data_IF_422352081376
#
_entry.id   IF_422352081376
#
_cell.length_a   1.000
_cell.length_b   1.000
_cell.length_c   1.000
_cell.angle_alpha   90.00
_cell.angle_beta   90.00
_cell.angle_gamma   90.00
#
_symmetry.space_group_name_H-M   'P 1'
#
loop_
_entity.id
_entity.type
_entity.pdbx_description
1 polymer ?
#
# COMPACT_ATOMS: atom_id res chain seq x y z
N UNK A 1 -41.11 22.82 8.74
CA UNK A 1 -40.07 23.10 8.23
C UNK A 1 -38.97 21.99 8.58
N UNK A 2 -38.72 21.83 6.67
CA UNK A 2 -37.94 20.43 5.98
C UNK A 2 -36.72 21.54 5.59
N UNK A 3 -35.58 21.44 6.55
CA UNK A 3 -34.43 21.57 6.49
C UNK A 3 -34.01 21.18 5.41
N UNK A 4 -33.78 21.61 4.13
CA UNK A 4 -32.99 21.45 3.04
C UNK A 4 -31.56 21.38 3.46
N UNK A 5 -31.06 20.19 3.28
CA UNK A 5 -29.33 20.36 3.49
C UNK A 5 -28.48 21.03 2.40
N UNK A 6 -27.92 21.70 2.65
CA UNK A 6 -27.54 22.38 1.00
C UNK A 6 -26.72 21.29 0.76
N UNK A 7 -26.11 21.00 -0.75
CA UNK A 7 -25.23 20.05 -1.41
C UNK A 7 -24.14 19.92 -1.07
N UNK A 8 -23.52 18.84 -1.04
CA UNK A 8 -22.22 18.51 -0.41
C UNK A 8 -20.92 19.06 -1.64
N UNK A 9 -20.36 19.69 -1.25
CA UNK A 9 -18.90 20.50 -2.16
C UNK A 9 -18.63 18.90 -2.71
N UNK A 10 -18.00 19.23 -4.33
CA UNK A 10 -17.32 18.32 -4.93
C UNK A 10 -16.18 17.45 -4.05
N UNK A 11 -15.08 18.11 -3.24
CA UNK A 11 -14.47 17.69 -2.35
C UNK A 11 -15.15 17.08 -1.54
N UNK A 12 -15.99 17.01 -0.96
CA UNK A 12 -16.96 16.07 0.10
C UNK A 12 -17.43 14.98 -0.18
N UNK A 13 -17.72 14.94 -1.78
CA UNK A 13 -18.84 13.68 -2.55
C UNK A 13 -17.44 13.03 -2.94
N UNK A 14 -16.41 13.59 -3.21
CA UNK A 14 -15.15 12.63 -3.30
C UNK A 14 -14.56 12.02 -2.42
N UNK A 15 -14.03 12.88 -0.92
CA UNK A 15 -13.89 12.05 0.10
C UNK A 15 -14.62 10.95 0.82
N UNK A 16 -15.75 11.14 0.68
CA UNK A 16 -17.05 10.00 1.02
C UNK A 16 -16.70 9.17 -0.11
N UNK A 17 -16.47 9.11 -0.90
CA UNK A 17 -15.98 7.98 -1.74
C UNK A 17 -15.11 7.38 -1.90
N UNK A 18 -14.19 8.13 -1.63
CA UNK A 18 -12.70 7.71 -1.30
C UNK A 18 -12.82 6.75 0.16
N UNK A 19 -13.25 7.21 1.25
CA UNK A 19 -13.54 6.43 2.90
C UNK A 19 -14.63 5.19 2.68
N UNK A 20 -15.91 5.50 1.89
CA UNK A 20 -16.53 4.23 1.61
C UNK A 20 -17.05 3.21 0.75
N UNK A 21 -16.14 3.59 -0.68
CA UNK A 21 -16.43 2.96 -1.61
C UNK A 21 -15.20 2.12 -1.97
N UNK A 22 -15.79 0.79 -2.62
CA UNK A 22 -14.60 -0.22 -3.44
C UNK A 22 -13.06 0.60 -3.97
N UNK A 23 -12.26 -0.38 -4.23
CA UNK A 23 -11.21 0.00 -4.36
C UNK A 23 -11.32 0.67 -5.75
N UNK A 24 -12.00 0.69 -6.70
CA UNK A 24 -12.36 1.28 -8.03
C UNK A 24 -12.64 2.91 -7.54
N UNK A 25 -14.10 2.88 -6.23
CA UNK A 25 -14.22 4.34 -6.37
C UNK A 25 -12.84 4.98 -5.95
N UNK A 26 -12.33 4.55 -4.66
CA UNK A 26 -11.26 5.11 -4.19
C UNK A 26 -10.11 5.77 -5.14
N UNK A 27 -9.87 4.45 -5.88
CA UNK A 27 -8.70 5.32 -7.43
C UNK A 27 -9.34 6.17 -7.96
N UNK A 28 -10.49 6.32 -8.45
CA UNK A 28 -11.15 7.31 -9.50
C UNK A 28 -10.94 8.46 -7.97
N UNK A 29 -11.63 8.77 -7.01
CA UNK A 29 -11.98 9.64 -6.29
C UNK A 29 -10.44 10.42 -5.89
N UNK A 30 -9.39 9.68 -5.65
CA UNK A 30 -8.15 10.05 -5.23
C UNK A 30 -7.09 10.33 -6.01
N UNK A 31 -6.95 9.52 -7.06
CA UNK A 31 -6.13 9.47 -7.87
C UNK A 31 -6.70 9.51 -9.66
N UNK A 32 -7.91 10.10 -9.27
CA UNK A 32 -8.46 10.27 -11.02
C UNK A 32 -8.15 9.09 -12.09
N UNK A 33 -8.17 7.49 -11.35
CA UNK A 33 -7.70 6.79 -12.14
C UNK A 33 -9.07 6.01 -12.24
N UNK A 34 -9.38 5.45 -13.44
CA UNK A 34 -10.17 4.15 -14.10
C UNK A 34 -9.50 2.48 -13.79
N UNK A 35 -10.25 1.93 -12.88
CA UNK A 35 -9.62 0.44 -13.31
C UNK A 35 -10.42 0.12 -14.24
N UNK A 36 -9.73 -1.43 -14.67
CA UNK A 36 -9.73 -2.07 -15.93
C UNK A 36 -10.63 -2.81 -15.06
N UNK A 37 -11.02 -4.03 -15.27
CA UNK A 37 -11.90 -5.06 -15.02
C UNK A 37 -11.11 -6.29 -14.06
N UNK A 38 -9.87 -6.49 -14.56
CA UNK A 38 -9.06 -7.36 -14.09
C UNK A 38 -8.33 -6.66 -12.92
N UNK A 39 -8.27 -4.94 -12.51
CA UNK A 39 -8.18 -4.55 -11.61
C UNK A 39 -8.93 -4.57 -10.25
N UNK A 40 -10.81 -4.49 -10.96
CA UNK A 40 -11.39 -5.20 -9.49
C UNK A 40 -11.36 -6.37 -9.17
N UNK A 41 -10.66 -7.37 -10.24
CA UNK A 41 -10.25 -8.97 -9.81
C UNK A 41 -9.23 -8.55 -8.70
N UNK A 42 -8.55 -7.98 -8.99
CA UNK A 42 -7.11 -7.65 -8.16
C UNK A 42 -7.14 -7.28 -6.59
N UNK A 43 -7.93 -6.37 -6.61
CA UNK A 43 -8.54 -5.47 -5.52
C UNK A 43 -9.34 -6.12 -4.69
N UNK A 44 -10.76 -6.66 -5.24
CA UNK A 44 -11.01 -8.11 -4.16
C UNK A 44 -10.07 -9.19 -4.01
N UNK A 45 -9.68 -9.89 -4.74
CA UNK A 45 -9.04 -10.31 -3.84
C UNK A 45 -7.48 -10.08 -2.75
N UNK A 46 -6.95 -8.43 -2.95
CA UNK A 46 -6.55 -8.02 -1.77
C UNK A 46 -7.20 -7.72 -0.70
N UNK A 47 -8.68 -7.37 -0.46
CA UNK A 47 -9.19 -7.12 0.65
C UNK A 47 -10.17 -7.98 1.14
N UNK A 48 -10.28 -9.35 0.36
CA UNK A 48 -10.83 -10.74 0.52
C UNK A 48 -9.81 -11.80 1.32
N UNK A 49 -9.02 -11.92 0.84
CA UNK A 49 -8.22 -13.14 0.94
C UNK A 49 -6.50 -12.92 1.57
N UNK A 50 -6.65 -14.00 2.40
CA UNK A 50 -5.28 -13.58 4.00
C UNK A 50 -3.89 -14.05 2.72
N UNK A 51 -3.91 -14.86 1.61
CA UNK A 51 -2.87 -15.06 1.00
C UNK A 51 -3.41 -14.95 -0.72
N UNK A 52 -2.64 -13.39 -1.16
CA UNK A 52 -3.11 -13.69 -2.81
C UNK A 52 -2.04 -13.73 -3.74
N UNK A 53 -1.39 -14.37 -4.96
CA UNK A 53 -0.86 -13.78 -6.03
C UNK A 53 -1.39 -13.49 -6.95
N UNK A 54 -1.21 -11.96 -7.69
CA UNK A 54 -1.10 -11.62 -8.80
C UNK A 54 -0.36 -11.71 -10.01
N UNK A 55 -0.60 -12.76 -11.05
CA UNK A 55 0.61 -12.55 -12.34
C UNK A 55 -0.21 -12.47 -13.24
N UNK A 56 0.61 -11.10 -13.67
CA UNK A 56 -0.22 -10.17 -15.37
C UNK A 56 1.26 -9.52 -16.10
N UNK A 57 1.27 -9.32 -17.32
CA UNK A 57 1.85 -8.84 -17.94
C UNK A 57 2.63 -7.75 -17.25
N UNK A 58 3.64 -7.09 -17.63
CA UNK A 58 4.08 -5.61 -17.63
C UNK A 58 2.77 -4.47 -17.87
N UNK A 59 3.04 -3.35 -17.76
CA UNK A 59 2.10 -2.49 -18.19
C UNK A 59 0.90 -1.98 -17.96
N UNK A 60 0.37 -3.11 -16.69
CA UNK A 60 -1.23 -3.42 -16.73
C UNK A 60 -0.93 -2.74 -15.20
N UNK A 61 -0.42 -1.90 -14.57
CA UNK A 61 -0.65 -0.86 -13.61
C UNK A 61 -0.68 -2.24 -12.07
N UNK A 62 0.03 -3.45 -11.96
CA UNK A 62 -0.44 -4.41 -10.71
C UNK A 62 -0.16 -3.55 -9.42
N UNK A 63 1.47 -3.02 -9.52
CA UNK A 63 2.03 -2.10 -8.41
C UNK A 63 1.29 -1.03 -8.04
N UNK A 64 0.56 -0.56 -8.68
CA UNK A 64 -0.46 1.05 -8.73
C UNK A 64 -1.46 0.40 -7.64
N UNK A 65 -2.15 -0.78 -8.36
CA UNK A 65 -3.27 -1.40 -7.37
C UNK A 65 -2.97 -1.74 -6.49
N UNK A 66 -1.83 -2.50 -5.96
CA UNK A 66 -1.33 -2.42 -4.65
C UNK A 66 -1.08 -1.49 -3.61
N UNK A 67 -0.85 -0.35 -4.43
CA UNK A 67 -0.01 0.34 -3.75
C UNK A 67 -1.56 1.75 -3.23
N UNK A 68 -2.96 1.76 -4.13
CA UNK A 68 -3.96 2.04 -3.38
C UNK A 68 -4.76 1.46 -2.62
N UNK A 69 -4.24 -0.12 -2.91
CA UNK A 69 -4.89 -1.44 -1.31
C UNK A 69 -4.30 -0.38 -0.17
N UNK A 70 -2.61 -0.26 0.12
CA UNK A 70 -1.92 -0.03 1.15
C UNK A 70 -2.02 1.36 1.68
N UNK A 71 -2.80 2.11 0.63
CA UNK A 71 -3.23 3.67 0.84
C UNK A 71 -4.97 3.59 1.44
N UNK A 72 -5.42 2.87 1.29
CA UNK A 72 -6.26 2.28 1.74
C UNK A 72 -6.35 1.90 3.13
N UNK A 73 -5.76 1.00 3.26
CA UNK A 73 -5.63 0.16 4.60
C UNK A 73 -4.85 1.07 5.73
N UNK A 74 -3.80 1.72 5.45
CA UNK A 74 -3.10 2.89 6.43
C UNK A 74 -4.71 3.79 6.82
N UNK A 75 -5.44 4.46 5.54
CA UNK A 75 -6.39 5.50 5.84
C UNK A 75 -7.49 4.97 6.77
N UNK A 76 -7.96 3.72 6.59
CA UNK A 76 -8.60 2.65 7.52
C UNK A 76 -8.39 2.50 8.77
N UNK A 77 -7.40 2.23 8.74
CA UNK A 77 -6.48 1.31 10.19
C UNK A 77 -5.07 2.07 10.27
N UNK A 78 -4.79 3.69 11.05
CA UNK A 78 -3.39 3.83 11.09
C UNK A 78 -2.39 3.42 11.69
N UNK A 79 -3.16 2.28 12.32
CA UNK A 79 -2.14 0.94 13.55
C UNK A 79 -1.82 0.31 12.49
N UNK A 80 -2.21 -0.15 11.39
CA UNK A 80 -1.63 -0.83 10.66
C UNK A 80 0.22 -0.70 10.29
N UNK A 81 0.71 -2.06 10.34
CA UNK A 81 1.90 -2.31 10.04
C UNK A 81 2.33 -3.14 8.97
N UNK A 82 2.92 -2.22 7.41
CA UNK A 82 2.89 -3.02 6.07
C UNK A 82 3.92 -2.97 5.44
N UNK A 83 4.67 -4.44 5.46
CA UNK A 83 5.98 -4.59 4.73
C UNK A 83 5.68 -4.70 3.53
N UNK A 84 6.32 -3.60 2.58
CA UNK A 84 6.58 -3.85 1.10
C UNK A 84 8.18 -4.12 0.66
N UNK A 85 8.21 -5.20 -0.08
CA UNK A 85 9.27 -6.33 -0.11
C UNK A 85 8.99 -5.98 -1.93
N UNK A 86 10.63 -5.32 -2.63
CA UNK A 86 10.60 -5.28 -3.68
C UNK A 86 12.10 -6.32 -4.04
N UNK A 87 12.84 -6.77 -5.14
CA UNK A 87 13.87 -7.29 -5.84
C UNK A 87 15.01 -6.51 -4.70
N UNK A 88 14.55 -5.27 -5.07
CA UNK A 88 15.83 -3.80 -4.68
C UNK A 88 15.08 -3.10 -3.61
N UNK A 89 15.83 -2.02 -3.17
CA UNK A 89 15.77 -1.04 -2.24
C UNK A 89 15.03 -0.03 -2.69
N UNK A 90 15.52 0.72 -3.49
CA UNK A 90 15.14 1.71 -4.57
C UNK A 90 13.93 1.35 -5.29
N UNK A 91 13.49 0.22 -5.44
CA UNK A 91 12.40 -0.27 -6.24
C UNK A 91 11.23 0.08 -5.09
N UNK A 92 11.33 -0.69 -4.38
CA UNK A 92 10.17 -0.14 -2.86
C UNK A 92 10.41 1.25 -2.27
N UNK A 93 11.61 2.42 -2.52
CA UNK A 93 11.27 3.41 -1.55
C UNK A 93 10.54 4.22 -3.08
N UNK A 94 10.57 4.15 -4.29
CA UNK A 94 9.47 4.50 -5.14
C UNK A 94 8.05 4.22 -4.92
N UNK A 95 7.71 2.69 -4.32
CA UNK A 95 6.48 3.04 -4.01
C UNK A 95 6.12 4.00 -2.64
N UNK A 96 7.13 3.72 -1.38
CA UNK A 96 7.06 4.01 0.00
C UNK A 96 6.51 6.05 -0.69
N UNK A 97 7.53 6.21 -1.13
CA UNK A 97 7.52 8.02 -1.63
C UNK A 97 6.15 8.66 -1.87
N UNK A 98 5.62 7.50 -3.02
CA UNK A 98 4.49 8.00 -3.67
C UNK A 98 3.40 7.83 -2.46
N UNK A 99 3.23 6.67 -2.21
CA UNK A 99 2.33 6.76 -0.58
C UNK A 99 2.49 7.73 0.76
N UNK A 100 3.80 8.44 0.62
CA UNK A 100 4.01 9.69 1.30
C UNK A 100 2.87 10.83 0.79
N UNK A 101 3.56 10.76 -0.40
CA UNK A 101 2.76 12.18 -1.00
C UNK A 101 1.65 12.25 -1.53
N UNK A 102 1.03 10.99 -1.68
CA UNK A 102 -0.74 10.96 -1.45
C UNK A 102 -1.11 11.46 0.41
N UNK A 103 -0.72 10.91 0.80
CA UNK A 103 -1.20 11.14 2.60
C UNK A 103 -0.85 12.51 2.95
N UNK A 104 0.59 12.77 2.49
CA UNK A 104 0.96 14.52 2.73
C UNK A 104 0.24 15.81 2.11
N UNK A 105 -0.01 15.35 0.37
CA UNK A 105 -0.92 16.26 -0.08
C UNK A 105 -1.86 16.44 -0.63
N UNK A 106 -2.65 15.13 -1.08
CA UNK A 106 -4.16 14.66 -1.77
C UNK A 106 -4.83 15.10 -0.62
N UNK A 107 -5.81 16.45 -1.26
CA UNK A 107 -6.80 16.83 -0.78
C UNK A 107 -8.21 15.57 -0.33
N UNK A 108 -8.14 14.80 -1.22
CA UNK A 108 -9.09 13.97 -1.34
C UNK A 108 -9.05 12.88 -0.37
N UNK A 109 -8.07 12.46 -0.47
CA UNK A 109 -7.28 11.38 0.74
C UNK A 109 -7.51 12.02 2.07
N UNK A 110 -6.83 13.22 2.31
CA UNK A 110 -6.66 14.33 3.13
C UNK A 110 -8.03 14.29 4.36
N UNK A 111 -8.97 14.61 3.17
CA UNK A 111 -10.42 15.01 3.57
C UNK A 111 -11.63 13.54 3.81
N UNK A 112 -10.93 12.65 3.52
CA UNK A 112 -11.37 10.86 3.82
C UNK A 112 -11.17 10.38 4.97
N UNK A 113 -9.39 10.79 5.31
CA UNK A 113 -8.99 10.05 6.47
C UNK A 113 -8.12 10.90 6.85
N UNK A 114 -8.30 10.76 8.43
CA UNK A 114 -7.54 11.98 9.32
C UNK A 114 -6.28 11.28 9.55
N UNK A 115 -5.52 10.84 8.67
CA UNK A 115 -4.07 10.27 8.82
C UNK A 115 -3.01 11.30 9.05
N UNK A 116 -2.02 11.58 9.88
CA UNK A 116 -0.92 12.67 9.51
C UNK A 116 0.14 11.47 10.09
N UNK A 117 1.30 12.53 9.88
CA UNK A 117 2.72 11.69 10.42
C UNK A 117 2.78 12.06 12.05
N UNK A 118 3.15 10.71 12.65
CA UNK A 118 3.50 10.55 13.67
C UNK A 118 4.54 11.91 14.15
N UNK A 119 4.25 12.93 14.70
CA UNK A 119 5.25 14.04 15.00
C UNK A 119 6.02 13.51 16.33
N UNK A 120 6.30 12.55 16.53
CA UNK A 120 7.38 12.07 17.46
C UNK A 120 8.34 10.99 16.32
N UNK A 121 8.30 10.53 15.50
CA UNK A 121 8.58 10.33 14.14
C UNK A 121 9.21 11.13 13.19
N UNK A 122 10.23 10.50 12.45
CA UNK A 122 11.05 10.63 11.16
C UNK A 122 10.44 9.98 10.05
N UNK A 123 9.84 10.32 9.13
CA UNK A 123 9.45 10.04 7.89
C UNK A 123 10.94 9.86 6.67
N UNK A 124 11.40 8.97 6.70
CA UNK A 124 12.46 8.39 5.79
C UNK A 124 12.03 8.29 4.55
N UNK A 125 13.13 7.69 2.99
CA UNK A 125 12.58 7.04 2.05
C UNK A 125 11.97 5.98 1.74
N UNK A 126 12.21 5.13 2.64
CA UNK A 126 11.96 3.49 3.09
C UNK A 126 10.79 3.32 4.36
N UNK A 127 10.84 4.25 5.35
CA UNK A 127 9.64 4.01 6.41
C UNK A 127 8.78 5.31 6.66
N UNK A 128 7.57 4.86 6.76
CA UNK A 128 6.50 6.10 7.53
C UNK A 128 5.93 5.49 8.47
N UNK A 129 5.86 6.23 9.50
CA UNK A 129 5.18 6.20 10.52
C UNK A 129 3.92 7.39 11.28
N UNK A 130 2.70 6.85 10.70
CA UNK A 130 1.93 7.97 11.33
C UNK A 130 1.15 7.64 12.72
N UNK A 131 0.20 8.68 13.06
CA UNK A 131 -0.20 8.89 14.57
C UNK A 131 -1.03 7.44 14.68
N UNK A 132 -0.85 6.80 15.90
CA UNK A 132 -1.54 5.77 15.93
C UNK A 132 -2.11 6.01 17.58
N UNK A 133 -2.87 4.80 17.41
CA UNK A 133 -3.15 4.91 19.38
C UNK A 133 -2.06 3.61 19.82
N UNK A 134 -1.69 3.01 19.41
CA UNK A 134 -0.70 1.82 20.02
C UNK A 134 0.30 1.78 20.27
N UNK A 135 1.02 1.78 21.36
CA UNK A 135 2.48 1.68 21.83
C UNK A 135 3.23 0.44 21.25
N UNK A 136 3.55 0.68 19.70
CA UNK A 136 4.59 -0.18 19.34
C UNK A 136 5.30 0.28 17.84
N UNK A 137 6.76 -0.40 18.40
CA UNK A 137 7.89 0.46 17.75
C UNK A 137 8.26 0.20 15.91
N UNK A 138 7.23 -1.08 15.58
CA UNK A 138 7.29 -1.07 14.11
C UNK A 138 6.61 -0.04 13.38
N UNK A 139 7.38 0.48 12.00
CA UNK A 139 6.43 0.88 11.36
C UNK A 139 5.19 1.03 10.74
N UNK A 140 4.30 1.92 10.17
CA UNK A 140 3.12 2.02 9.62
C UNK A 140 3.22 1.46 8.39
N UNK A 141 4.18 1.60 7.32
CA UNK A 141 4.99 1.11 5.93
C UNK A 141 6.16 0.90 6.18
N UNK A 142 6.85 0.21 5.65
CA UNK A 142 8.46 -0.46 5.10
C UNK A 142 8.38 -0.56 4.03
N UNK A 143 9.22 0.26 3.14
CA UNK A 143 9.92 -0.49 1.25
C UNK A 143 11.37 -1.03 1.96
N UNK A 144 10.97 -2.04 1.35
CA UNK A 144 12.97 -2.77 1.35
C UNK A 144 13.04 -4.03 0.48
N UNK A 145 14.28 -3.76 -0.01
CA UNK A 145 14.74 -4.56 -0.94
C UNK A 145 14.33 -6.34 -0.25
N UNK A 146 14.76 -7.23 -0.75
CA UNK A 146 14.75 -8.93 -0.39
C UNK A 146 16.09 -9.07 0.52
N UNK A 147 16.92 -8.46 1.17
CA UNK A 147 17.51 -8.37 2.11
C UNK A 147 17.80 -7.34 3.09
N UNK A 148 16.51 -6.79 2.69
CA UNK A 148 17.29 -5.43 4.01
C UNK A 148 16.22 -5.96 5.43
N UNK A 149 16.41 -4.73 6.45
CA UNK A 149 16.40 -5.22 7.78
C UNK A 149 15.26 -5.39 8.22
N UNK A 150 14.35 -6.06 7.95
CA UNK A 150 12.89 -6.74 7.83
C UNK A 150 12.58 -7.61 9.31
N UNK A 151 13.77 -8.60 9.63
CA UNK A 151 13.84 -9.82 10.11
C UNK A 151 13.40 -9.06 11.88
N UNK A 152 12.70 -9.86 12.42
CA UNK A 152 11.89 -9.72 13.80
C UNK A 152 10.92 -8.49 14.22
N UNK A 153 10.32 -7.92 12.98
CA UNK A 153 9.40 -7.22 12.96
C UNK A 153 7.88 -7.12 12.57
N UNK A 154 6.67 -6.96 12.93
CA UNK A 154 5.90 -7.97 13.32
C UNK A 154 4.28 -7.20 12.36
N UNK A 155 4.64 -7.42 10.84
CA UNK A 155 4.24 -7.02 9.81
C UNK A 155 2.02 -7.82 10.08
N UNK A 156 0.75 -6.74 9.65
CA UNK A 156 -0.01 -7.50 9.74
C UNK A 156 -0.50 -7.80 7.90
N UNK A 157 0.60 -6.68 7.26
CA UNK A 157 0.37 -7.40 5.56
C UNK A 157 1.42 -7.24 5.12
N UNK A 158 2.04 -7.95 4.30
CA UNK A 158 3.13 -8.52 3.74
C UNK A 158 3.06 -8.58 2.38
N UNK A 159 3.75 -7.58 1.23
CA UNK A 159 3.18 -7.12 -0.06
C UNK A 159 5.19 -7.84 -0.59
N UNK A 160 5.24 -8.29 -1.86
CA UNK A 160 6.13 -9.10 -2.05
C UNK A 160 6.03 -8.31 -3.79
N UNK A 161 6.49 -7.79 -4.23
CA UNK A 161 6.24 -6.69 -5.26
C UNK A 161 6.80 -6.91 -6.52
N UNK A 162 7.55 -7.94 -7.59
CA UNK A 162 8.85 -7.85 -8.72
C UNK A 162 9.58 -8.34 -7.79
N UNK A 163 9.80 -9.47 -6.77
CA UNK A 163 11.00 -9.91 -5.98
C UNK A 163 11.89 -10.51 -7.08
N UNK A 164 11.73 -11.04 -8.38
CA UNK A 164 13.15 -11.04 -9.53
C UNK A 164 12.93 -10.22 -10.74
N UNK A 165 14.00 -10.18 -11.34
CA UNK A 165 14.04 -9.70 -12.85
C UNK A 165 14.05 -10.92 -13.98
N UNK A 166 14.55 -10.12 -14.94
CA UNK A 166 14.31 -11.72 -16.38
C UNK A 166 15.84 -11.91 -16.61
N UNK A 167 17.16 -11.25 -15.38
CA UNK A 167 18.08 -11.95 -15.99
C UNK A 167 18.14 -13.37 -14.64
N UNK A 168 17.82 -13.07 -13.70
CA UNK A 168 17.63 -13.73 -12.03
C UNK A 168 16.83 -15.32 -12.23
N UNK A 169 16.06 -15.32 -13.44
CA UNK A 169 15.64 -15.98 -13.21
C UNK A 169 16.45 -17.32 -14.39
N UNK A 170 17.45 -17.15 -14.87
CA UNK A 170 18.45 -17.84 -15.82
C UNK A 170 19.40 -18.21 -14.57
N UNK A 171 19.37 -18.40 -13.16
CA UNK A 171 20.41 -18.70 -12.46
C UNK A 171 19.48 -19.68 -11.18
N UNK A 172 19.60 -20.93 -11.18
CA UNK A 172 18.58 -21.70 -10.33
C UNK A 172 19.45 -21.20 -8.58
N UNK A 173 20.55 -20.62 -8.85
CA UNK A 173 21.05 -20.73 -7.40
C UNK A 173 20.28 -19.63 -6.91
N UNK A 174 20.27 -18.02 -7.87
CA UNK A 174 19.47 -17.07 -7.53
C UNK A 174 18.18 -17.24 -7.10
N UNK A 175 17.72 -18.20 -8.10
CA UNK A 175 16.49 -18.02 -7.50
C UNK A 175 16.00 -18.84 -6.98
N UNK A 176 16.80 -20.25 -5.79
CA UNK A 176 16.59 -20.51 -4.81
C UNK A 176 16.65 -19.67 -3.88
N UNK A 177 17.84 -18.88 -3.62
CA UNK A 177 18.50 -18.02 -2.52
C UNK A 177 17.09 -16.94 -2.33
N UNK A 178 16.42 -16.68 -3.67
CA UNK A 178 15.14 -16.10 -3.33
C UNK A 178 14.39 -16.49 -2.86
N UNK A 179 13.68 -17.70 -2.78
CA UNK A 179 12.55 -18.32 -2.65
C UNK A 179 12.83 -18.85 -0.99
N UNK A 180 14.34 -18.87 -0.60
CA UNK A 180 14.43 -19.48 0.60
C UNK A 180 13.98 -17.73 1.69
N UNK A 181 14.31 -16.80 1.25
CA UNK A 181 14.24 -15.45 1.51
C UNK A 181 13.15 -15.35 1.56
N UNK A 182 11.92 -15.27 0.60
CA UNK A 182 10.42 -15.00 0.59
C UNK A 182 9.81 -16.14 1.59
N UNK A 183 10.41 -17.09 1.55
CA UNK A 183 10.06 -18.79 2.81
C UNK A 183 9.87 -17.73 3.94
N UNK A 184 11.13 -17.33 4.48
CA UNK A 184 11.43 -16.76 5.75
C UNK A 184 10.26 -15.47 5.72
N UNK A 185 10.55 -14.81 5.41
CA UNK A 185 9.31 -13.63 5.83
C UNK A 185 7.88 -14.18 5.24
N UNK A 186 7.48 -14.96 4.99
CA UNK A 186 6.00 -15.64 4.65
C UNK A 186 5.93 -16.70 6.18
N UNK A 187 6.76 -17.09 6.85
CA UNK A 187 6.38 -18.36 7.19
C UNK A 187 6.69 -18.08 8.82
N UNK A 188 7.71 -17.20 8.98
CA UNK A 188 8.42 -16.82 10.42
C UNK A 188 7.28 -15.86 11.30
#
# INVERSE_FOLDING_TARGET
MTVATAPLSDLAVKAIAARDGDARTYAKAVHRREYELYQDAWAEALETSNRTVIVCPPDTYKSTTVRDFVEREIGKNPNVRILWVMNTGDQAQKQVMAIRQCIESNNVYRAAFDVIEDPEAQWTKNVLFVQRDIDDPDPTLMGTGLNGPYQGLHFNIIIIDDPTDQDDVKSPTTMLAQTEKIRGVILD
#
